data_IF_985774707052
#
_entry.id   IF_985774707052
#
_cell.length_a   1.000
_cell.length_b   1.000
_cell.length_c   1.000
_cell.angle_alpha   90.00
_cell.angle_beta   90.00
_cell.angle_gamma   90.00
#
_symmetry.space_group_name_H-M   'P 1'
#
loop_
_entity.id
_entity.type
_entity.pdbx_description
1 polymer ?
#
# COMPACT_ATOMS: atom_id res chain seq x y z
N UNK A 1 29.00 -0.06 33.80
CA UNK A 1 29.79 -1.01 33.25
C UNK A 1 29.63 -2.32 32.92
N UNK A 2 29.81 -2.95 31.59
CA UNK A 2 28.83 -4.47 31.01
C UNK A 2 29.93 -5.30 31.88
N UNK A 3 29.23 -5.89 32.34
CA UNK A 3 29.53 -7.55 33.47
C UNK A 3 30.46 -8.21 31.66
N UNK A 4 31.82 -7.77 31.41
CA UNK A 4 32.46 -9.04 30.81
C UNK A 4 32.28 -10.19 30.89
N UNK A 5 31.51 -11.29 30.46
CA UNK A 5 32.12 -12.66 30.56
C UNK A 5 30.76 -13.48 30.99
N UNK A 6 29.06 -12.58 30.69
CA UNK A 6 28.24 -14.07 30.81
C UNK A 6 27.98 -14.52 29.34
N UNK A 7 27.98 -15.84 29.14
CA UNK A 7 27.67 -16.01 27.87
C UNK A 7 26.16 -15.46 27.51
N UNK A 8 26.36 -15.29 26.09
CA UNK A 8 24.78 -14.55 25.55
C UNK A 8 24.00 -15.92 25.33
N UNK A 9 22.52 -15.96 25.48
CA UNK A 9 21.67 -16.76 25.60
C UNK A 9 21.40 -16.59 23.62
N UNK A 10 21.40 -17.76 23.09
CA UNK A 10 20.90 -17.85 21.40
C UNK A 10 19.29 -17.92 21.56
N UNK A 11 18.64 -16.92 20.17
CA UNK A 11 17.50 -17.23 20.40
C UNK A 11 17.72 -17.75 18.84
N UNK A 12 17.53 -18.90 18.48
CA UNK A 12 17.73 -19.70 16.90
C UNK A 12 16.61 -19.79 16.44
N UNK A 13 16.33 -19.61 15.28
CA UNK A 13 14.67 -19.88 14.16
C UNK A 13 14.94 -21.31 13.81
N UNK A 14 14.00 -21.83 13.79
CA UNK A 14 13.78 -23.23 13.21
C UNK A 14 12.48 -23.33 12.21
N UNK A 15 12.74 -23.71 11.47
CA UNK A 15 11.28 -24.07 9.96
C UNK A 15 11.09 -25.48 10.47
N UNK A 16 9.74 -25.93 9.60
CA UNK A 16 9.44 -27.22 9.65
C UNK A 16 10.06 -28.45 8.66
N UNK A 17 11.09 -28.18 8.39
CA UNK A 17 12.67 -28.63 7.98
C UNK A 17 13.35 -28.93 8.93
N UNK A 18 13.48 -28.60 9.85
CA UNK A 18 14.22 -29.01 11.46
C UNK A 18 15.71 -28.33 11.04
N UNK A 19 16.38 -28.93 11.37
CA UNK A 19 17.84 -28.72 11.17
C UNK A 19 18.24 -29.03 10.02
N UNK A 20 17.66 -29.53 8.83
CA UNK A 20 18.34 -29.73 7.15
C UNK A 20 18.20 -28.58 6.79
N UNK A 21 16.97 -27.98 7.59
CA UNK A 21 17.23 -25.99 6.49
C UNK A 21 17.85 -25.17 7.32
N UNK A 22 18.85 -25.82 8.51
CA UNK A 22 19.59 -24.52 9.52
C UNK A 22 20.90 -24.28 8.47
N UNK A 23 21.31 -22.69 8.82
CA UNK A 23 22.70 -22.52 8.31
C UNK A 23 23.68 -23.50 9.27
N UNK A 24 24.55 -23.80 8.18
CA UNK A 24 25.67 -24.93 9.33
C UNK A 24 26.20 -23.62 10.97
N UNK A 25 26.08 -22.81 10.86
CA UNK A 25 26.30 -21.81 12.43
C UNK A 25 25.32 -21.95 13.09
N UNK A 26 23.55 -21.58 12.84
CA UNK A 26 22.37 -22.04 13.99
C UNK A 26 22.55 -23.77 13.93
N UNK A 27 22.86 -24.68 12.93
CA UNK A 27 22.86 -26.33 13.72
C UNK A 27 23.84 -26.42 14.55
N UNK A 28 25.03 -25.90 14.67
CA UNK A 28 26.28 -26.10 16.16
C UNK A 28 25.81 -25.73 16.79
N UNK A 29 25.04 -24.33 16.73
CA UNK A 29 24.58 -23.66 18.55
C UNK A 29 23.51 -24.86 19.11
N UNK A 30 22.49 -25.23 18.47
CA UNK A 30 21.30 -26.10 18.89
C UNK A 30 22.27 -27.84 19.07
N UNK A 31 23.15 -27.67 18.18
CA UNK A 31 24.15 -29.27 18.69
C UNK A 31 25.05 -28.88 20.25
N UNK A 32 24.96 -27.87 19.95
CA UNK A 32 26.22 -27.73 21.43
C UNK A 32 25.75 -27.21 22.41
N UNK A 33 24.42 -27.09 22.31
CA UNK A 33 23.84 -26.28 23.43
C UNK A 33 23.97 -27.33 24.94
N UNK A 34 24.18 -26.41 26.08
CA UNK A 34 24.14 -27.05 27.74
C UNK A 34 22.51 -26.83 27.99
N UNK A 35 22.11 -26.01 27.60
CA UNK A 35 20.03 -25.86 27.95
C UNK A 35 19.52 -25.64 26.77
N UNK A 36 18.45 -26.56 26.30
CA UNK A 36 18.01 -26.63 25.13
C UNK A 36 16.26 -26.30 25.28
N UNK A 37 16.06 -25.28 24.81
CA UNK A 37 14.33 -24.72 25.12
C UNK A 37 13.73 -24.52 24.21
N UNK A 38 12.43 -24.71 24.25
CA UNK A 38 11.64 -24.41 22.78
C UNK A 38 9.70 -24.79 23.25
N UNK A 39 9.07 -24.49 22.38
CA UNK A 39 7.87 -24.83 22.25
C UNK A 39 8.00 -26.53 22.02
N UNK A 40 6.63 -27.14 22.08
CA UNK A 40 6.62 -28.48 22.03
C UNK A 40 6.72 -28.92 20.47
N UNK A 41 6.06 -28.05 19.75
CA UNK A 41 6.22 -27.72 17.85
C UNK A 41 7.87 -27.87 17.70
N UNK A 42 8.52 -27.51 18.63
CA UNK A 42 10.51 -27.64 17.97
C UNK A 42 10.05 -28.84 18.21
N UNK A 43 9.99 -29.94 18.94
CA UNK A 43 10.36 -30.92 19.29
C UNK A 43 10.22 -32.21 17.81
N UNK A 44 9.12 -32.11 17.12
CA UNK A 44 8.75 -32.85 16.01
C UNK A 44 9.65 -33.01 14.83
N UNK A 45 10.38 -31.45 14.57
CA UNK A 45 11.19 -31.19 13.82
C UNK A 45 12.56 -31.53 13.94
N UNK A 46 12.98 -32.18 15.40
CA UNK A 46 14.20 -32.20 15.49
C UNK A 46 14.25 -33.69 15.58
N UNK A 47 15.95 -34.18 15.25
CA UNK A 47 16.38 -35.48 15.22
C UNK A 47 15.97 -36.18 17.12
N UNK A 48 15.77 -37.45 16.88
CA UNK A 48 15.92 -38.07 18.51
C UNK A 48 16.15 -37.78 19.41
N UNK A 49 17.74 -37.32 19.52
CA UNK A 49 18.90 -37.47 19.97
C UNK A 49 19.08 -35.67 20.89
N UNK A 50 18.36 -34.75 19.94
CA UNK A 50 18.68 -33.58 20.03
C UNK A 50 17.01 -33.08 20.71
N UNK A 51 16.06 -33.86 20.29
CA UNK A 51 14.29 -33.72 20.62
C UNK A 51 14.89 -34.45 22.44
N UNK A 52 15.40 -34.88 22.83
CA UNK A 52 15.49 -35.79 23.79
C UNK A 52 15.72 -34.71 24.72
N UNK A 53 16.84 -33.77 24.32
CA UNK A 53 17.67 -32.68 25.04
C UNK A 53 16.38 -31.30 25.48
N UNK A 54 15.34 -31.25 24.61
CA UNK A 54 14.60 -29.93 24.32
C UNK A 54 13.86 -29.92 25.68
N UNK A 55 14.05 -28.95 26.49
CA UNK A 55 13.27 -28.56 27.49
C UNK A 55 12.26 -27.50 27.08
N UNK A 56 10.88 -28.67 26.78
CA UNK A 56 9.29 -28.13 26.31
C UNK A 56 9.05 -26.98 27.46
N UNK A 57 8.75 -25.68 26.64
CA UNK A 57 7.94 -24.34 27.52
C UNK A 57 6.58 -24.40 27.00
N UNK A 58 5.73 -24.00 27.97
CA UNK A 58 4.12 -24.03 27.39
C UNK A 58 3.97 -22.52 27.16
N UNK A 59 4.51 -21.73 27.59
CA UNK A 59 4.43 -19.87 27.62
C UNK A 59 5.69 -19.27 27.09
N UNK A 60 5.42 -17.99 27.10
CA UNK A 60 6.49 -17.38 27.27
C UNK A 60 6.97 -16.63 28.30
N UNK A 61 6.14 -16.49 29.41
CA UNK A 61 6.39 -16.49 30.77
C UNK A 61 7.28 -17.88 31.39
N UNK A 62 6.60 -18.94 31.39
CA UNK A 62 7.68 -19.74 31.82
C UNK A 62 8.66 -20.01 30.91
N UNK A 63 9.18 -19.28 29.70
CA UNK A 63 10.00 -19.59 28.62
C UNK A 63 11.19 -18.56 29.64
N UNK A 64 10.76 -17.06 29.65
CA UNK A 64 11.32 -16.19 30.79
C UNK A 64 11.94 -16.69 32.03
N UNK A 65 11.25 -17.61 32.95
CA UNK A 65 11.38 -17.80 34.01
C UNK A 65 12.66 -19.14 34.14
N UNK A 66 12.49 -19.87 32.99
CA UNK A 66 13.46 -20.86 32.72
C UNK A 66 14.95 -20.35 32.31
N UNK A 67 15.17 -19.09 31.46
CA UNK A 67 15.89 -18.16 31.20
C UNK A 67 17.00 -17.75 32.36
N UNK A 68 16.24 -17.25 33.00
CA UNK A 68 16.71 -16.78 34.04
C UNK A 68 16.85 -17.57 35.41
N UNK A 69 16.43 -18.39 35.87
CA UNK A 69 16.71 -19.64 36.96
C UNK A 69 18.05 -20.63 36.05
N UNK A 70 18.47 -20.38 34.99
CA UNK A 70 19.43 -21.22 34.16
C UNK A 70 20.53 -20.77 34.55
N UNK A 71 21.62 -21.57 35.26
CA UNK A 71 23.11 -21.56 35.49
C UNK A 71 23.81 -21.26 34.14
N UNK A 72 24.84 -21.16 34.41
CA UNK A 72 26.22 -20.79 33.57
C UNK A 72 26.32 -21.95 32.80
N UNK A 73 26.51 -21.31 31.48
CA UNK A 73 26.18 -22.36 30.02
C UNK A 73 25.52 -21.84 28.77
N UNK A 74 25.82 -22.57 27.68
CA UNK A 74 25.31 -22.46 26.46
C UNK A 74 23.66 -22.44 26.45
N UNK A 75 22.67 -21.60 26.94
CA UNK A 75 21.62 -21.70 26.48
C UNK A 75 21.25 -21.05 25.31
N UNK A 76 20.38 -22.10 24.47
CA UNK A 76 20.00 -21.86 22.97
C UNK A 76 18.00 -22.23 23.54
N UNK A 77 17.48 -21.02 22.97
CA UNK A 77 16.10 -20.88 22.94
C UNK A 77 15.55 -21.52 21.42
N UNK A 78 14.87 -22.26 21.03
CA UNK A 78 14.09 -22.36 19.50
C UNK A 78 13.17 -21.98 19.62
N UNK A 79 13.07 -21.31 18.05
CA UNK A 79 11.66 -20.77 17.71
C UNK A 79 11.37 -20.66 16.85
N UNK A 80 9.65 -20.92 16.43
CA UNK A 80 9.66 -20.95 15.11
C UNK A 80 9.58 -19.30 13.93
N UNK A 81 10.40 -20.10 13.11
CA UNK A 81 10.76 -18.97 11.93
C UNK A 81 11.58 -18.17 12.33
N UNK A 82 11.61 -16.98 11.80
CA UNK A 82 12.35 -15.69 12.38
C UNK A 82 11.67 -15.59 13.68
N UNK A 83 12.46 -15.16 14.54
CA UNK A 83 12.28 -15.13 16.30
C UNK A 83 12.12 -13.79 16.26
N UNK A 84 12.34 -12.40 15.72
CA UNK A 84 11.68 -11.49 15.39
C UNK A 84 10.76 -11.04 14.89
N UNK A 85 10.31 -11.58 13.80
CA UNK A 85 8.66 -11.75 13.14
C UNK A 85 7.69 -11.78 13.54
N UNK A 86 7.04 -11.37 14.44
CA UNK A 86 5.48 -11.51 15.48
C UNK A 86 6.43 -13.01 16.56
N UNK A 87 7.66 -12.89 16.63
CA UNK A 87 8.06 -14.21 17.30
C UNK A 87 8.19 -13.87 18.92
N UNK A 88 8.80 -15.00 19.12
CA UNK A 88 9.55 -15.03 20.96
C UNK A 88 10.51 -13.82 21.09
N UNK A 89 11.34 -13.36 20.27
CA UNK A 89 12.33 -13.14 21.00
C UNK A 89 11.72 -11.29 21.12
N UNK A 90 11.19 -10.75 20.61
CA UNK A 90 10.43 -9.56 21.26
C UNK A 90 10.11 -9.78 22.37
N UNK A 91 9.30 -10.55 22.67
CA UNK A 91 9.04 -10.75 24.16
C UNK A 91 10.39 -10.68 25.08
N UNK A 92 10.82 -11.86 24.92
CA UNK A 92 12.22 -12.04 26.00
C UNK A 92 12.87 -11.29 26.44
N UNK A 93 13.39 -10.48 25.15
CA UNK A 93 14.27 -9.69 25.18
C UNK A 93 13.75 -8.06 25.94
N UNK A 94 12.43 -8.19 25.58
CA UNK A 94 11.82 -6.93 26.67
C UNK A 94 11.94 -7.09 27.95
N UNK A 95 11.92 -8.01 28.45
CA UNK A 95 12.02 -8.70 29.88
C UNK A 95 13.19 -8.91 30.96
N UNK A 96 13.93 -9.12 29.67
CA UNK A 96 15.51 -9.70 30.63
C UNK A 96 16.13 -8.66 29.88
N UNK A 97 16.34 -7.87 28.50
CA UNK A 97 17.15 -6.94 28.70
C UNK A 97 17.64 -7.39 27.10
N UNK A 98 18.05 -6.51 26.50
CA UNK A 98 18.27 -7.08 24.73
C UNK A 98 19.91 -7.48 24.52
N UNK A 99 20.85 -7.00 25.71
CA UNK A 99 22.45 -7.42 25.85
C UNK A 99 22.42 -8.69 26.24
N UNK A 100 21.76 -9.47 26.50
CA UNK A 100 21.70 -10.68 27.21
C UNK A 100 21.89 -11.55 25.83
N UNK A 101 20.96 -11.30 24.57
CA UNK A 101 20.96 -12.29 23.41
C UNK A 101 21.68 -12.08 22.87
N UNK A 102 21.85 -13.24 21.85
CA UNK A 102 21.95 -12.95 20.19
C UNK A 102 20.83 -13.70 19.46
N UNK A 103 20.45 -13.34 18.32
CA UNK A 103 19.19 -13.57 17.84
C UNK A 103 20.08 -14.07 16.32
N UNK A 104 19.45 -15.21 16.26
CA UNK A 104 19.92 -15.94 14.35
C UNK A 104 18.87 -16.05 13.78
N UNK A 105 18.18 -16.08 12.74
CA UNK A 105 17.15 -16.03 12.44
C UNK A 105 16.97 -17.03 11.43
N UNK A 106 15.75 -17.53 11.04
CA UNK A 106 15.57 -18.36 10.17
C UNK A 106 14.30 -17.99 9.19
N UNK A 107 14.31 -18.72 7.81
CA UNK A 107 13.41 -17.92 6.56
C UNK A 107 12.00 -18.36 7.49
N UNK A 108 11.61 -17.13 7.53
CA UNK A 108 9.81 -17.46 8.27
C UNK A 108 9.07 -17.71 7.40
N UNK A 109 7.21 -18.66 7.74
CA UNK A 109 6.68 -18.69 7.12
C UNK A 109 5.76 -18.06 5.81
N UNK A 110 6.16 -16.35 6.37
CA UNK A 110 5.62 -15.34 5.70
C UNK A 110 6.65 -15.12 4.75
N UNK A 111 7.81 -15.34 4.84
CA UNK A 111 9.13 -15.35 3.54
C UNK A 111 8.81 -16.27 2.51
N UNK A 112 8.19 -18.11 2.87
CA UNK A 112 7.95 -18.63 2.01
C UNK A 112 6.51 -18.85 1.59
N UNK A 113 5.68 -18.17 1.74
CA UNK A 113 4.20 -18.14 1.17
C UNK A 113 4.85 -17.43 -0.30
N UNK A 114 5.47 -15.98 0.06
CA UNK A 114 6.19 -15.05 -0.89
C UNK A 114 6.66 -15.39 -2.11
N UNK A 115 7.62 -16.30 -1.52
CA UNK A 115 8.67 -17.15 -1.97
C UNK A 115 7.64 -18.42 -3.11
N UNK A 116 6.41 -18.79 -2.74
CA UNK A 116 5.68 -19.68 -3.87
C UNK A 116 4.33 -18.80 -4.79
N UNK A 117 4.23 -17.90 -3.95
CA UNK A 117 3.34 -17.16 -5.09
C UNK A 117 4.06 -15.95 -6.10
N UNK A 118 5.64 -16.15 -5.52
CA UNK A 118 6.37 -15.69 -6.36
C UNK A 118 6.28 -14.14 -6.68
N UNK A 119 5.86 -13.51 -5.41
CA UNK A 119 5.85 -11.88 -5.39
C UNK A 119 6.63 -11.26 -4.13
N UNK A 120 6.46 -9.96 -4.45
CA UNK A 120 7.81 -9.27 -3.85
C UNK A 120 7.18 -9.02 -2.46
N UNK A 121 7.75 -9.23 -1.34
CA UNK A 121 7.18 -8.43 -0.19
C UNK A 121 7.69 -7.08 0.84
N UNK A 122 8.47 -6.70 -0.44
CA UNK A 122 9.01 -5.43 -0.14
C UNK A 122 8.11 -3.94 0.62
N UNK A 123 6.78 -4.04 -0.33
CA UNK A 123 6.21 -2.93 0.10
C UNK A 123 4.91 -3.71 0.00
N UNK A 124 4.61 -5.04 0.80
CA UNK A 124 3.30 -5.69 1.22
C UNK A 124 3.26 -5.07 2.55
N UNK A 125 1.53 -5.30 2.64
CA UNK A 125 1.50 -4.80 3.67
C UNK A 125 0.74 -6.47 4.82
N UNK A 126 1.69 -6.53 5.92
CA UNK A 126 1.99 -7.91 6.76
C UNK A 126 1.39 -7.39 8.00
N UNK A 127 0.46 -8.79 8.43
CA UNK A 127 -0.27 -8.39 9.68
C UNK A 127 -0.29 -9.95 10.21
N UNK A 128 -0.60 -9.90 11.43
CA UNK A 128 -1.20 -10.90 12.22
C UNK A 128 -2.33 -11.07 12.95
N UNK A 129 -3.32 -11.79 12.70
CA UNK A 129 -4.50 -11.73 13.13
C UNK A 129 -4.53 -12.70 14.18
N UNK A 130 -3.80 -13.63 15.15
CA UNK A 130 -3.89 -13.68 15.98
C UNK A 130 -3.77 -12.94 17.17
N UNK A 131 -3.40 -11.45 17.47
CA UNK A 131 -3.51 -10.68 18.73
C UNK A 131 -4.63 -9.41 17.84
N UNK A 132 -5.45 -9.62 16.59
CA UNK A 132 -5.80 -8.61 16.02
C UNK A 132 -7.07 -8.91 15.59
N UNK A 133 -8.23 -7.98 15.15
CA UNK A 133 -8.99 -8.35 14.74
C UNK A 133 -9.21 -8.11 12.77
N UNK A 134 -9.65 -8.27 12.27
CA UNK A 134 -9.63 -8.37 10.62
C UNK A 134 -10.24 -6.64 10.25
N UNK A 135 -11.32 -6.08 11.14
CA UNK A 135 -11.51 -4.61 10.90
C UNK A 135 -10.67 -4.01 11.16
N UNK A 136 -9.73 -4.29 12.63
CA UNK A 136 -8.55 -3.44 12.36
C UNK A 136 -7.43 -3.00 10.97
N UNK A 137 -7.18 -4.25 10.56
CA UNK A 137 -6.65 -4.02 9.04
C UNK A 137 -7.53 -3.80 8.04
N UNK A 138 -8.60 -3.59 7.67
CA UNK A 138 -9.74 -3.80 6.73
C UNK A 138 -9.04 -2.63 5.67
N UNK A 139 -9.03 -1.57 6.13
CA UNK A 139 -8.67 0.02 4.93
C UNK A 139 -7.46 -0.21 4.60
N UNK A 140 -6.30 -0.63 5.90
CA UNK A 140 -4.66 -0.80 5.26
C UNK A 140 -4.88 -2.22 3.71
N UNK A 141 -5.44 -3.11 3.97
CA UNK A 141 -5.88 -4.48 3.13
C UNK A 141 -6.17 -3.64 2.03
N UNK A 142 -7.61 -2.75 1.78
CA UNK A 142 -8.20 -1.89 0.75
C UNK A 142 -7.30 -1.15 -0.04
N UNK A 143 -6.43 -0.45 0.29
CA UNK A 143 -4.95 0.19 -0.20
C UNK A 143 -4.21 -0.46 -0.37
N UNK A 144 -3.71 -1.42 0.23
CA UNK A 144 -2.27 -2.63 -0.69
C UNK A 144 -2.44 -2.93 -1.62
N UNK A 145 -1.16 -2.98 -2.28
CA UNK A 145 -1.12 -4.06 -3.62
C UNK A 145 -0.79 -5.24 -3.46
N UNK A 146 -0.45 -5.78 -2.22
CA UNK A 146 -0.30 -6.66 -1.74
C UNK A 146 0.14 -7.22 -0.11
N UNK A 147 -0.95 -7.97 0.11
CA UNK A 147 -1.14 -8.39 1.47
C UNK A 147 -0.67 -9.91 1.60
N UNK A 148 -0.13 -10.04 2.70
CA UNK A 148 0.71 -10.83 3.86
C UNK A 148 -0.26 -11.14 5.10
N UNK A 149 -0.57 -12.15 5.37
CA UNK A 149 -1.45 -12.48 6.66
C UNK A 149 -1.24 -14.08 7.48
N UNK A 150 -0.60 -13.83 8.35
CA UNK A 150 -0.95 -14.57 9.33
C UNK A 150 -2.47 -14.77 10.16
N UNK A 151 -2.90 -15.94 9.64
CA UNK A 151 -4.38 -16.10 9.82
C UNK A 151 -4.33 -16.77 11.53
N UNK A 152 -5.52 -16.84 12.03
CA UNK A 152 -6.36 -18.15 13.09
C UNK A 152 -7.08 -18.67 13.31
N UNK A 153 -7.41 -19.44 14.20
CA UNK A 153 -8.80 -19.93 14.53
C UNK A 153 -10.11 -18.95 14.56
N UNK A 154 -9.87 -18.04 15.34
CA UNK A 154 -10.87 -17.05 14.96
C UNK A 154 -11.14 -16.06 13.41
N UNK A 155 -10.17 -16.02 12.53
CA UNK A 155 -9.62 -15.72 11.71
C UNK A 155 -8.96 -16.64 10.73
N UNK A 156 -9.91 -17.42 10.35
CA UNK A 156 -9.27 -18.46 9.31
C UNK A 156 -9.35 -18.12 7.61
N UNK A 157 -8.13 -18.10 6.82
CA UNK A 157 -8.53 -17.54 5.15
C UNK A 157 -10.01 -17.73 4.93
N UNK A 158 -10.94 -18.45 5.24
CA UNK A 158 -12.52 -18.37 4.77
C UNK A 158 -13.29 -17.47 5.26
N UNK A 159 -12.84 -16.93 6.64
CA UNK A 159 -13.57 -16.04 7.25
C UNK A 159 -12.74 -14.66 7.48
N UNK A 160 -11.63 -14.73 6.88
CA UNK A 160 -11.08 -13.31 6.33
C UNK A 160 -11.49 -12.68 4.78
N UNK A 161 -11.68 -13.98 3.68
CA UNK A 161 -12.37 -13.40 2.43
C UNK A 161 -13.68 -13.23 2.51
N UNK A 162 -14.48 -13.57 3.90
CA UNK A 162 -16.02 -13.20 3.55
C UNK A 162 -15.89 -12.40 4.16
N UNK A 163 -15.13 -11.77 5.05
CA UNK A 163 -15.13 -10.08 5.40
C UNK A 163 -14.69 -9.23 4.91
N UNK A 164 -14.00 -9.19 3.64
CA UNK A 164 -13.08 -8.83 2.57
C UNK A 164 -14.69 -8.64 1.55
N UNK A 165 -15.20 -9.21 1.31
CA UNK A 165 -16.75 -9.36 0.41
C UNK A 165 -17.60 -8.37 0.73
N UNK A 166 -17.94 -8.70 2.36
CA UNK A 166 -18.92 -7.97 3.32
C UNK A 166 -18.49 -6.90 3.48
N UNK A 167 -17.43 -6.06 2.88
CA UNK A 167 -17.11 -5.01 2.99
C UNK A 167 -16.89 -4.04 1.30
N UNK A 168 -17.67 -5.21 0.30
CA UNK A 168 -17.18 -4.41 -1.41
C UNK A 168 -15.97 -4.67 -1.47
N UNK A 169 -14.95 -5.19 -0.87
CA UNK A 169 -13.72 -5.90 -1.62
C UNK A 169 -13.08 -7.02 -2.29
N UNK A 170 -13.15 -7.08 -3.69
CA UNK A 170 -13.23 -8.32 -4.51
C UNK A 170 -12.06 -8.03 -5.23
N UNK A 171 -11.46 -7.22 -5.00
CA UNK A 171 -10.54 -6.41 -5.96
C UNK A 171 -8.74 -7.46 -5.83
N UNK A 172 -8.36 -8.56 -4.77
CA UNK A 172 -7.83 -9.47 -4.89
C UNK A 172 -7.80 -10.87 -5.41
N UNK A 173 -6.75 -11.53 -6.13
CA UNK A 173 -5.87 -12.90 -6.23
C UNK A 173 -6.15 -13.00 -4.47
N UNK A 174 -6.27 -14.51 -4.22
CA UNK A 174 -6.22 -14.96 -2.86
C UNK A 174 -4.99 -16.64 -2.98
N UNK A 175 -3.88 -16.28 -2.31
CA UNK A 175 -3.29 -17.60 -1.67
C UNK A 175 -3.66 -18.05 -0.70
N UNK A 176 -3.91 -19.37 -0.53
CA UNK A 176 -3.72 -19.88 1.03
C UNK A 176 -2.19 -20.86 0.94
N UNK A 177 -1.47 -20.63 1.80
CA UNK A 177 -0.16 -21.30 1.76
C UNK A 177 -0.42 -22.07 3.30
N UNK A 178 -0.77 -23.73 3.03
CA UNK A 178 -0.53 -24.28 4.57
C UNK A 178 0.88 -25.23 4.30
N UNK A 179 1.12 -25.50 6.08
CA UNK A 179 2.04 -26.51 6.28
C UNK A 179 3.51 -26.40 5.12
N UNK A 180 3.73 -24.68 5.23
CA UNK A 180 5.32 -24.30 4.41
C UNK A 180 6.00 -24.90 4.75
N UNK A 181 7.57 -25.63 3.95
CA UNK A 181 7.98 -26.23 4.34
C UNK A 181 8.39 -27.67 4.79
N UNK A 182 6.69 -28.11 4.91
CA UNK A 182 6.34 -30.05 5.05
C UNK A 182 6.54 -30.18 4.08
N UNK A 183 6.61 -31.77 4.39
CA UNK A 183 6.10 -32.91 3.16
C UNK A 183 4.75 -32.72 2.55
N UNK A 184 4.18 -31.98 3.05
CA UNK A 184 2.74 -32.28 3.18
C UNK A 184 2.16 -30.29 3.10
N UNK A 185 2.94 -29.64 2.15
CA UNK A 185 2.60 -28.19 2.17
C UNK A 185 1.95 -28.33 0.95
N UNK A 186 1.12 -27.19 0.69
CA UNK A 186 -0.64 -27.15 -0.17
C UNK A 186 -0.17 -25.45 -0.27
N UNK A 187 -0.42 -25.23 -1.65
CA UNK A 187 -1.05 -23.40 -1.84
C UNK A 187 -2.22 -24.32 -2.76
N UNK A 188 -2.99 -23.34 -2.20
CA UNK A 188 -4.55 -23.20 -2.56
C UNK A 188 -4.64 -21.81 -3.54
N UNK A 189 -5.16 -21.26 -4.74
CA UNK A 189 -5.16 -20.00 -5.22
C UNK A 189 -6.40 -19.91 -5.98
N UNK A 190 -7.27 -18.77 -5.23
CA UNK A 190 -8.47 -18.57 -6.46
C UNK A 190 -9.11 -16.93 -5.82
N UNK A 191 -10.33 -16.57 -6.64
CA UNK A 191 -10.86 -15.60 -6.19
C UNK A 191 -11.21 -15.89 -4.66
N UNK A 192 -11.79 -14.29 -3.78
CA UNK A 192 -11.88 -14.20 -2.54
C UNK A 192 -13.41 -15.21 -2.12
N UNK A 193 -14.13 -15.18 -3.16
CA UNK A 193 -15.48 -15.99 -3.30
C UNK A 193 -15.13 -17.39 -3.19
N UNK A 194 -14.17 -17.80 -4.31
CA UNK A 194 -13.86 -19.68 -3.76
C UNK A 194 -13.13 -19.59 -2.22
N UNK A 195 -11.82 -19.32 -2.14
CA UNK A 195 -11.31 -19.00 -0.86
C UNK A 195 -12.50 -18.86 0.40
N UNK A 196 -13.25 -17.95 0.22
CA UNK A 196 -14.38 -18.40 1.73
C UNK A 196 -15.50 -19.28 1.72
N UNK A 197 -15.50 -20.34 0.54
CA UNK A 197 -16.52 -21.68 0.52
C UNK A 197 -15.29 -22.94 1.04
N UNK A 198 -14.07 -22.65 0.87
CA UNK A 198 -13.45 -23.74 1.70
C UNK A 198 -13.05 -23.84 2.93
N UNK A 199 -12.23 -24.92 3.63
CA UNK A 199 -11.61 -25.46 4.42
C UNK A 199 -10.09 -25.33 4.52
N UNK A 200 -9.42 -25.00 5.54
CA UNK A 200 -7.90 -24.73 5.54
C UNK A 200 -7.33 -25.41 6.80
N UNK A 201 -6.06 -25.88 6.72
CA UNK A 201 -5.63 -26.30 8.30
C UNK A 201 -4.94 -24.79 8.85
N UNK A 202 -5.04 -24.86 10.17
CA UNK A 202 -4.68 -23.94 11.24
C UNK A 202 -3.23 -23.23 10.88
N UNK A 203 -2.76 -24.14 9.92
CA UNK A 203 -1.12 -23.89 9.77
C UNK A 203 -0.84 -22.84 8.35
N UNK A 204 -1.14 -21.51 8.33
CA UNK A 204 -1.21 -21.46 6.98
C UNK A 204 -0.79 -19.65 7.30
N UNK A 205 -0.50 -18.85 5.81
CA UNK A 205 -0.63 -17.68 5.29
C UNK A 205 -1.50 -17.77 4.48
N UNK A 206 -1.84 -16.60 4.73
CA UNK A 206 -2.63 -16.02 3.18
C UNK A 206 -2.01 -15.23 2.61
N UNK A 207 -2.03 -14.78 1.10
CA UNK A 207 -1.34 -13.68 0.69
C UNK A 207 -2.39 -13.31 -0.49
N UNK A 208 -2.56 -12.24 0.04
CA UNK A 208 -3.64 -11.44 -1.01
C UNK A 208 -2.63 -10.40 -2.37
N UNK A 209 -2.88 -10.39 -3.76
CA UNK A 209 -2.69 -9.96 -4.52
C UNK A 209 -3.42 -9.54 -5.40
N UNK A 210 -3.28 -7.69 -5.32
CA UNK A 210 -4.73 -7.11 -6.28
C UNK A 210 -4.28 -7.15 -7.51
N UNK A 211 -5.84 -7.41 -8.02
CA UNK A 211 -6.19 -7.94 -9.81
C UNK A 211 -5.73 -6.77 -10.58
N UNK A 212 -5.23 -6.31 -11.32
CA UNK A 212 -4.98 -5.72 -12.25
C UNK A 212 -6.23 -5.08 -13.07
N UNK A 213 -6.22 -3.39 -13.09
CA UNK A 213 -7.21 -2.69 -13.52
C UNK A 213 -8.71 -2.51 -13.19
N UNK A 214 -8.67 -3.11 -11.69
CA UNK A 214 -9.76 -2.95 -11.23
C UNK A 214 -9.81 -1.92 -10.34
N UNK A 215 -10.70 -0.94 -9.93
CA UNK A 215 -11.13 0.13 -8.79
C UNK A 215 -11.41 -0.52 -7.46
N UNK A 216 -10.78 -0.08 -6.37
CA UNK A 216 -10.82 -0.44 -5.24
C UNK A 216 -12.52 -0.60 -4.86
N UNK A 217 -13.04 0.42 -5.15
CA UNK A 217 -14.17 1.03 -4.81
C UNK A 217 -15.59 1.17 -5.75
N UNK A 218 -15.62 0.07 -6.93
CA UNK A 218 -16.32 0.05 -8.37
C UNK A 218 -18.06 0.34 -7.93
N UNK A 219 -18.98 0.17 -7.05
CA UNK A 219 -20.01 0.25 -6.49
C UNK A 219 -20.23 1.92 -6.48
N UNK A 220 -19.08 2.65 -5.99
CA UNK A 220 -19.46 4.04 -5.63
C UNK A 220 -18.45 5.15 -7.57
N UNK A 221 -18.59 4.21 -8.67
CA UNK A 221 -18.58 4.88 -10.00
C UNK A 221 -19.53 5.60 -10.26
N UNK A 222 -18.96 6.96 -10.33
CA UNK A 222 -20.18 7.94 -11.37
C UNK A 222 -21.02 8.17 -10.52
N UNK A 223 -21.34 8.53 -9.17
CA UNK A 223 -22.52 8.42 -7.95
C UNK A 223 -22.65 9.65 -8.13
N UNK A 224 -21.68 10.81 -8.39
CA UNK A 224 -21.05 11.98 -8.38
C UNK A 224 -21.17 12.61 -9.14
N UNK A 225 -21.44 13.94 -9.78
CA UNK A 225 -20.94 14.67 -11.20
C UNK A 225 -19.47 14.82 -11.06
N UNK A 226 -19.11 15.22 -9.88
CA UNK A 226 -17.66 15.49 -9.59
C UNK A 226 -17.59 15.16 -7.67
N UNK A 227 -16.04 15.34 -7.51
CA UNK A 227 -15.58 15.20 -5.94
C UNK A 227 -15.76 13.52 -5.74
N UNK A 228 -15.94 12.53 -7.10
CA UNK A 228 -15.66 10.87 -6.99
C UNK A 228 -14.66 10.51 -5.49
N UNK A 229 -15.02 9.51 -5.13
CA UNK A 229 -13.76 9.20 -3.89
C UNK A 229 -12.66 8.76 -4.60
N UNK A 230 -11.14 8.80 -4.63
CA UNK A 230 -10.02 8.43 -5.49
C UNK A 230 -10.07 6.53 -5.88
N UNK A 231 -10.56 5.87 -5.28
CA UNK A 231 -10.75 4.47 -4.66
C UNK A 231 -11.51 4.08 -6.01
N UNK A 232 -12.81 5.04 -6.72
CA UNK A 232 -13.29 5.06 -7.67
C UNK A 232 -12.60 4.47 -9.10
N UNK A 233 -11.31 5.58 -9.20
CA UNK A 233 -10.67 5.47 -10.08
C UNK A 233 -9.47 3.95 -10.50
N UNK A 234 -9.19 3.74 -11.66
CA UNK A 234 -8.48 3.38 -11.69
C UNK A 234 -6.74 3.92 -11.93
N UNK A 235 -5.39 3.49 -11.20
CA UNK A 235 -4.56 4.29 -10.66
C UNK A 235 -3.36 3.10 -11.30
N UNK A 236 -2.24 3.79 -11.37
CA UNK A 236 -1.07 3.05 -11.85
C UNK A 236 -0.81 1.98 -10.62
N UNK A 237 -0.37 1.50 -10.76
CA UNK A 237 0.28 0.54 -9.26
C UNK A 237 1.94 -0.05 -9.71
N UNK A 238 2.88 -0.18 -8.82
CA UNK A 238 1.98 0.85 -7.10
C UNK A 238 1.78 2.51 -7.55
N UNK A 239 0.34 2.11 -6.25
CA UNK A 239 0.28 4.01 -6.60
C UNK A 239 1.43 4.72 -6.41
N UNK A 240 1.45 5.57 -7.09
CA UNK A 240 2.50 6.51 -7.00
C UNK A 240 2.00 7.86 -6.69
N UNK A 241 0.80 8.12 -5.99
CA UNK A 241 0.20 9.04 -5.92
C UNK A 241 -0.22 10.15 -6.83
N UNK A 242 -0.13 10.10 -8.00
CA UNK A 242 -0.90 10.62 -9.42
C UNK A 242 -2.27 11.16 -9.41
N UNK A 243 -2.76 10.58 -8.63
CA UNK A 243 -4.37 10.97 -8.68
C UNK A 243 -4.30 12.35 -8.02
N UNK A 244 -5.12 13.25 -8.41
CA UNK A 244 -5.21 14.40 -7.79
C UNK A 244 -6.54 14.49 -6.81
N UNK A 245 -6.33 14.32 -5.68
CA UNK A 245 -7.45 13.98 -4.44
C UNK A 245 -8.58 14.62 -4.54
N UNK A 246 -9.62 13.71 -4.21
CA UNK A 246 -10.95 14.65 -4.67
C UNK A 246 -11.28 15.59 -4.31
N UNK A 247 -11.15 16.25 -3.31
CA UNK A 247 -11.03 17.41 -2.27
C UNK A 247 -10.22 18.40 -3.22
N UNK A 248 -9.38 18.44 -3.62
CA UNK A 248 -8.15 19.18 -4.56
C UNK A 248 -8.66 19.33 -6.35
N UNK A 249 -9.50 18.15 -6.00
CA UNK A 249 -9.68 18.26 -7.88
C UNK A 249 -11.36 18.84 -7.60
N UNK A 250 -11.60 18.66 -6.50
CA UNK A 250 -13.35 19.63 -6.68
C UNK A 250 -13.05 20.87 -6.50
N UNK A 251 -12.24 21.00 -5.68
CA UNK A 251 -11.58 22.89 -5.84
C UNK A 251 -11.17 23.42 -7.05
N UNK A 252 -10.84 22.69 -8.03
CA UNK A 252 -9.83 22.74 -9.00
C UNK A 252 -11.23 23.03 -9.97
N UNK A 253 -11.92 22.09 -10.33
CA UNK A 253 -13.19 22.17 -11.12
C UNK A 253 -14.00 23.33 -10.87
N UNK A 254 -14.32 23.01 -9.86
CA UNK A 254 -14.71 24.57 -9.59
C UNK A 254 -14.05 25.89 -9.86
N UNK A 255 -12.83 26.32 -9.54
CA UNK A 255 -12.15 27.10 -10.12
C UNK A 255 -11.84 26.95 -11.71
N UNK A 256 -12.00 25.90 -12.71
CA UNK A 256 -12.27 26.28 -13.46
C UNK A 256 -12.99 26.78 -14.29
N UNK A 257 -14.32 26.82 -13.70
CA UNK A 257 -15.69 27.51 -14.11
C UNK A 257 -15.90 27.05 -15.44
N UNK A 258 -16.04 25.56 -15.64
CA UNK A 258 -16.52 24.95 -16.88
C UNK A 258 -18.09 25.15 -16.90
N UNK A 259 -18.18 25.38 -18.42
CA UNK A 259 -19.44 25.86 -18.90
C UNK A 259 -19.42 24.17 -19.70
N UNK A 260 -21.15 24.27 -19.87
CA UNK A 260 -21.42 22.53 -20.77
C UNK A 260 -20.98 22.27 -21.94
N UNK A 261 -20.41 23.45 -22.77
CA UNK A 261 -19.53 23.69 -24.01
C UNK A 261 -18.41 23.43 -24.25
N UNK A 262 -17.82 23.63 -22.92
CA UNK A 262 -16.76 24.06 -22.41
C UNK A 262 -14.93 22.96 -23.69
N UNK A 263 -14.54 23.71 -24.07
CA UNK A 263 -13.15 23.21 -24.42
C UNK A 263 -11.81 22.94 -22.91
N UNK A 264 -11.46 21.64 -22.54
CA UNK A 264 -11.34 21.90 -21.25
C UNK A 264 -9.95 20.88 -21.95
N UNK A 265 -8.92 21.55 -20.87
CA UNK A 265 -7.53 20.76 -20.93
C UNK A 265 -6.90 20.18 -19.87
N UNK A 266 -6.67 19.22 -19.66
CA UNK A 266 -5.90 18.48 -18.63
C UNK A 266 -4.58 18.19 -19.05
N UNK A 267 -3.80 19.11 -18.50
CA UNK A 267 -2.56 18.41 -18.79
C UNK A 267 -1.72 17.74 -18.07
N UNK A 268 -1.06 16.83 -18.24
CA UNK A 268 -0.23 15.91 -17.05
C UNK A 268 -1.61 15.05 -16.04
N UNK A 269 -2.50 14.28 -17.14
CA UNK A 269 -3.47 13.46 -16.88
C UNK A 269 -3.25 12.47 -15.59
N UNK A 270 -2.44 12.01 -15.71
CA UNK A 270 -1.91 11.36 -15.15
C UNK A 270 -3.22 9.70 -15.22
N UNK A 271 -3.83 9.79 -14.35
CA UNK A 271 -5.02 8.61 -14.13
C UNK A 271 -6.37 9.24 -15.40
N UNK A 272 -6.01 10.61 -15.13
CA UNK A 272 -7.15 11.30 -16.45
C UNK A 272 -8.16 11.56 -15.82
N UNK A 273 -8.16 11.55 -13.80
CA UNK A 273 -9.19 12.29 -13.08
C UNK A 273 -9.86 13.62 -13.30
N UNK A 274 -9.32 14.40 -13.25
CA UNK A 274 -9.77 15.84 -13.34
C UNK A 274 -10.25 16.04 -14.51
N UNK A 275 -9.85 15.52 -16.16
CA UNK A 275 -10.34 15.70 -17.20
C UNK A 275 -11.71 14.88 -17.05
N UNK A 276 -11.70 13.76 -16.55
CA UNK A 276 -12.64 12.47 -16.73
C UNK A 276 -13.77 13.71 -16.04
N UNK A 277 -13.49 14.34 -15.13
CA UNK A 277 -14.94 14.97 -13.94
C UNK A 277 -15.29 16.08 -14.79
N UNK A 278 -14.02 16.87 -15.52
CA UNK A 278 -14.47 18.00 -16.18
C UNK A 278 -15.38 17.42 -17.11
N UNK A 279 -14.85 16.30 -18.34
CA UNK A 279 -15.72 16.15 -19.50
C UNK A 279 -17.29 16.18 -18.96
N UNK A 280 -18.04 15.41 -17.57
CA UNK A 280 -19.38 15.27 -17.38
C UNK A 280 -19.97 16.52 -16.82
N UNK A 281 -19.12 17.58 -16.75
CA UNK A 281 -19.38 18.90 -17.09
C UNK A 281 -19.52 19.36 -18.05
N UNK A 282 -18.32 19.53 -18.70
CA UNK A 282 -18.84 19.80 -20.45
C UNK A 282 -19.39 19.13 -21.18
N UNK A 283 -20.70 18.36 -21.16
CA UNK A 283 -21.34 17.33 -21.08
C UNK A 283 -21.39 17.48 -23.10
N UNK A 284 -21.63 18.57 -23.59
CA UNK A 284 -21.30 19.54 -24.61
C UNK A 284 -20.62 20.20 -25.62
N UNK A 285 -19.23 19.90 -24.45
CA UNK A 285 -17.70 20.22 -25.11
C UNK A 285 -16.95 19.01 -25.22
N UNK A 286 -15.63 19.44 -25.29
CA UNK A 286 -14.42 18.16 -25.30
C UNK A 286 -13.34 18.87 -24.34
N UNK A 287 -12.99 17.54 -23.89
CA UNK A 287 -12.04 17.66 -22.58
C UNK A 287 -10.45 16.90 -23.65
N UNK A 288 -9.25 17.12 -23.40
CA UNK A 288 -8.24 16.94 -23.89
C UNK A 288 -7.39 16.59 -22.78
N UNK A 289 -7.43 15.22 -22.56
CA UNK A 289 -6.48 14.57 -21.48
C UNK A 289 -5.07 14.51 -21.87
N UNK A 290 -3.62 15.18 -21.58
CA UNK A 290 -2.47 14.90 -22.37
C UNK A 290 -1.55 14.79 -21.63
N UNK A 291 -1.53 13.33 -21.52
CA UNK A 291 -0.40 12.17 -21.00
C UNK A 291 0.75 11.70 -21.75
N UNK A 292 1.95 11.70 -21.10
CA UNK A 292 3.25 11.01 -21.78
C UNK A 292 3.25 9.66 -21.93
N UNK A 293 3.01 9.26 -20.30
CA UNK A 293 2.82 7.90 -19.99
C UNK A 293 1.86 7.12 -20.81
N UNK A 294 2.79 6.31 -21.50
CA UNK A 294 1.58 5.15 -22.01
C UNK A 294 0.68 4.36 -21.09
N UNK A 295 1.60 4.26 -20.24
CA UNK A 295 0.52 3.01 -18.99
C UNK A 295 -0.37 3.65 -18.89
N UNK A 296 -0.44 5.28 -18.11
CA UNK A 296 -1.55 5.93 -17.30
C UNK A 296 -2.06 6.37 -18.33
N UNK A 297 -1.75 6.91 -19.64
CA UNK A 297 -2.36 7.54 -20.91
C UNK A 297 -3.72 6.01 -21.23
N UNK A 298 -3.78 4.53 -20.97
CA UNK A 298 -4.12 3.91 -21.45
C UNK A 298 -5.54 3.46 -19.77
N UNK A 299 -4.94 4.25 -18.85
CA UNK A 299 -5.44 4.22 -17.53
C UNK A 299 -6.86 5.36 -18.01
N UNK A 300 -6.44 6.89 -18.73
CA UNK A 300 -7.35 7.44 -19.14
C UNK A 300 -8.52 6.99 -20.10
N UNK A 301 -8.35 6.25 -20.78
CA UNK A 301 -9.57 5.60 -22.08
C UNK A 301 -9.79 4.68 -20.76
N UNK A 302 -9.62 3.65 -20.21
CA UNK A 302 -10.12 2.57 -19.26
C UNK A 302 -10.61 2.99 -18.08
N UNK A 303 -10.74 4.24 -17.23
CA UNK A 303 -11.68 4.91 -16.67
C UNK A 303 -12.91 5.94 -17.23
N UNK A 304 -12.20 6.47 -18.79
CA UNK A 304 -13.36 7.17 -19.40
C UNK A 304 -14.51 6.25 -19.63
N UNK A 305 -14.59 4.89 -20.23
CA UNK A 305 -15.17 3.68 -20.34
C UNK A 305 -16.00 3.46 -19.29
N UNK A 306 -15.28 3.28 -17.72
CA UNK A 306 -15.77 2.75 -16.56
C UNK A 306 -16.70 3.89 -15.96
N UNK A 307 -16.43 5.02 -16.64
CA UNK A 307 -17.28 5.99 -15.70
C UNK A 307 -18.58 6.53 -17.51
N UNK A 308 -18.43 6.33 -18.12
CA UNK A 308 -19.39 6.24 -19.68
C UNK A 308 -19.23 7.74 -19.96
N UNK A 309 -18.05 8.11 -20.12
CA UNK A 309 -17.98 9.56 -20.35
C UNK A 309 -17.34 8.93 -22.35
N UNK A 310 -17.75 9.86 -23.20
CA UNK A 310 -17.74 9.53 -24.44
C UNK A 310 -17.17 10.55 -25.14
N UNK A 311 -16.81 12.02 -24.14
CA UNK A 311 -16.40 13.60 -24.82
C UNK A 311 -14.91 13.55 -24.14
N UNK A 312 -14.14 13.21 -23.68
CA UNK A 312 -12.85 12.82 -23.07
C UNK A 312 -12.11 11.84 -24.37
N UNK A 313 -10.88 13.64 -24.92
CA UNK A 313 -10.00 12.81 -25.94
C UNK A 313 -8.57 11.96 -25.36
N UNK A 314 -8.34 11.54 -24.69
CA UNK A 314 -7.17 10.92 -24.60
C UNK A 314 -5.85 11.34 -25.41
N UNK A 315 -4.85 12.21 -24.99
CA UNK A 315 -3.31 12.61 -26.06
C UNK A 315 -2.55 12.00 -25.43
N UNK A 316 -1.72 11.04 -26.21
CA UNK A 316 -0.66 10.23 -25.68
C UNK A 316 0.56 11.22 -26.27
N UNK A 317 1.17 11.71 -25.62
CA UNK A 317 2.41 13.23 -25.66
C UNK A 317 2.95 13.96 -24.37
N UNK A 318 4.27 14.37 -25.00
CA UNK A 318 4.79 15.56 -23.23
C UNK A 318 3.94 16.85 -24.35
N UNK A 319 3.52 17.24 -23.26
CA UNK A 319 3.49 19.01 -23.31
C UNK A 319 4.49 19.96 -23.47
N UNK A 320 4.56 20.75 -24.16
CA UNK A 320 3.76 21.17 -24.84
C UNK A 320 3.13 20.58 -26.45
N UNK A 321 3.96 19.86 -26.50
CA UNK A 321 4.18 19.24 -28.16
C UNK A 321 2.80 18.21 -28.70
N UNK A 322 2.14 17.54 -27.81
CA UNK A 322 1.16 16.83 -27.67
C UNK A 322 0.03 17.92 -28.06
N UNK A 323 -0.06 18.96 -27.30
CA UNK A 323 -1.24 19.47 -27.96
C UNK A 323 -1.22 21.07 -29.37
N UNK A 324 -0.07 20.43 -29.86
CA UNK A 324 -0.34 21.08 -31.41
C UNK A 324 -1.49 20.42 -31.91
N UNK A 325 -2.12 21.62 -32.78
CA UNK A 325 -3.59 21.08 -33.49
C UNK A 325 -4.63 20.91 -32.55
N UNK A 326 -4.66 20.99 -31.23
CA UNK A 326 -5.73 20.88 -30.49
C UNK A 326 -6.70 22.30 -30.68
N UNK A 327 -7.69 22.15 -30.19
CA UNK A 327 -8.44 23.49 -30.39
C UNK A 327 -8.16 24.20 -29.22
N UNK A 328 -8.03 25.54 -29.30
CA UNK A 328 -7.57 26.76 -27.85
C UNK A 328 -8.78 26.23 -26.92
N UNK A 329 -8.17 26.18 -25.99
CA UNK A 329 -9.12 26.04 -24.68
C UNK A 329 -9.78 26.94 -23.87
N UNK A 330 -11.17 27.23 -23.06
CA UNK A 330 -11.44 27.70 -22.46
C UNK A 330 -11.25 27.36 -21.07
N UNK A 331 -10.70 26.25 -20.76
CA UNK A 331 -10.13 26.49 -19.37
C UNK A 331 -9.49 24.89 -19.49
N UNK A 332 -7.83 24.96 -18.56
CA UNK A 332 -6.96 24.71 -18.60
C UNK A 332 -6.54 24.20 -17.17
N UNK A 333 -6.06 23.04 -16.78
CA UNK A 333 -5.51 22.27 -15.28
C UNK A 333 -3.96 21.61 -15.93
N UNK A 334 -3.20 22.55 -14.90
CA UNK A 334 -2.24 22.03 -15.52
C UNK A 334 -2.14 20.81 -13.79
N UNK A 335 -1.68 19.65 -13.87
CA UNK A 335 -1.25 19.06 -12.40
C UNK A 335 -0.10 17.79 -13.41
N UNK A 336 0.40 17.29 -12.25
CA UNK A 336 1.30 16.10 -12.53
C UNK A 336 2.35 16.41 -13.42
N UNK A 337 3.11 17.36 -13.13
CA UNK A 337 4.14 18.17 -14.35
C UNK A 337 5.24 18.57 -13.78
N UNK A 338 5.55 18.06 -12.05
CA UNK A 338 6.58 17.98 -12.04
C UNK A 338 7.57 19.85 -12.04
N UNK A 339 8.67 19.16 -12.18
CA UNK A 339 9.76 20.48 -12.31
C UNK A 339 9.06 21.83 -13.64
N UNK A 340 8.41 20.98 -14.70
CA UNK A 340 7.67 21.81 -15.63
C UNK A 340 6.56 22.73 -15.51
N UNK A 341 6.22 22.54 -14.01
CA UNK A 341 4.78 23.27 -13.94
C UNK A 341 4.53 24.40 -14.37
N UNK A 342 5.79 25.66 -14.10
CA UNK A 342 5.71 26.99 -14.60
C UNK A 342 5.98 26.93 -15.98
N UNK A 343 6.22 26.40 -16.40
CA UNK A 343 6.86 26.47 -18.32
C UNK A 343 5.47 25.80 -19.06
N UNK A 344 4.48 24.70 -18.57
CA UNK A 344 3.13 24.47 -19.07
C UNK A 344 2.36 25.66 -18.56
N UNK A 345 1.97 25.71 -17.57
CA UNK A 345 1.36 27.40 -17.22
C UNK A 345 1.38 28.32 -18.43
N UNK A 346 3.13 28.65 -18.30
CA UNK A 346 3.31 30.04 -19.10
C UNK A 346 2.57 29.36 -21.35
N UNK A 347 3.13 28.33 -21.33
CA UNK A 347 2.53 27.80 -22.29
C UNK A 347 1.38 28.01 -22.67
N UNK A 348 -0.05 26.89 -21.52
CA UNK A 348 -0.68 26.51 -21.89
C UNK A 348 -1.64 28.23 -21.63
N UNK A 349 -1.14 29.16 -20.88
CA UNK A 349 -1.80 30.51 -20.67
C UNK A 349 -1.89 31.14 -22.12
N UNK A 350 -0.96 30.86 -22.75
CA UNK A 350 -0.73 31.33 -24.55
C UNK A 350 -1.61 31.11 -24.97
N UNK A 351 -2.37 29.15 -25.22
CA UNK A 351 -3.52 29.09 -26.16
C UNK A 351 -4.83 28.98 -25.60
N UNK A 352 -5.02 29.26 -24.18
CA UNK A 352 -6.07 29.56 -24.06
C UNK A 352 -6.96 30.81 -23.98
N UNK A 353 -8.23 30.60 -24.23
CA UNK A 353 -8.87 31.87 -24.72
C UNK A 353 -9.17 32.89 -23.76
N UNK A 354 -9.44 34.29 -24.61
CA UNK A 354 -9.76 35.92 -23.71
C UNK A 354 -10.70 35.04 -23.08
N UNK A 355 -11.23 35.52 -21.47
CA UNK A 355 -11.95 34.90 -20.46
C UNK A 355 -11.88 33.76 -19.64
N UNK A 356 -11.13 33.08 -20.48
CA UNK A 356 -10.46 31.66 -20.18
C UNK A 356 -9.87 31.29 -18.64
N UNK A 357 -9.78 30.18 -18.09
CA UNK A 357 -9.58 29.57 -17.02
C UNK A 357 -8.42 28.80 -16.77
N UNK A 358 -7.68 29.37 -16.37
CA UNK A 358 -6.23 28.41 -16.02
C UNK A 358 -6.27 28.03 -14.41
N UNK A 359 -5.80 26.63 -14.05
CA UNK A 359 -5.71 26.01 -12.60
C UNK A 359 -4.68 25.65 -12.89
N UNK A 360 -4.06 25.46 -11.72
CA UNK A 360 -2.57 24.36 -11.33
C UNK A 360 -2.44 24.34 -10.09
N UNK A 361 -2.19 23.11 -9.82
CA UNK A 361 -2.00 22.40 -8.34
C UNK A 361 -0.62 22.08 -8.01
N UNK A 362 0.26 23.44 -7.27
CA UNK A 362 1.52 22.96 -6.79
C UNK A 362 2.17 22.31 -5.66
N UNK A 363 2.84 21.29 -5.51
CA UNK A 363 3.45 20.70 -4.20
C UNK A 363 4.40 21.27 -3.35
N UNK A 364 5.36 22.31 -4.02
CA UNK A 364 6.80 23.02 -3.66
C UNK A 364 5.82 24.59 -3.43
N UNK A 365 6.54 24.97 -3.08
CA UNK A 365 6.96 26.65 -2.85
C UNK A 365 7.30 27.00 -4.30
N UNK A 366 9.03 26.41 -4.67
CA UNK A 366 9.67 26.89 -5.77
C UNK A 366 8.55 26.92 -6.85
N UNK A 367 7.91 26.14 -7.33
CA UNK A 367 6.63 25.85 -8.30
C UNK A 367 5.64 27.20 -8.05
N UNK A 368 4.96 27.48 -6.92
CA UNK A 368 4.36 28.44 -6.28
C UNK A 368 4.58 29.37 -6.42
N UNK A 369 5.95 29.62 -6.53
CA UNK A 369 6.77 31.01 -6.78
C UNK A 369 7.37 31.50 -8.42
N UNK A 370 7.54 30.29 -9.35
CA UNK A 370 7.79 30.90 -10.30
C UNK A 370 6.45 30.68 -11.06
N UNK A 371 4.81 30.16 -10.58
CA UNK A 371 3.59 30.52 -11.41
C UNK A 371 3.29 32.02 -11.11
N UNK A 372 3.47 32.37 -9.72
CA UNK A 372 2.97 33.39 -9.08
C UNK A 372 4.11 34.51 -10.18
N UNK A 373 4.77 34.37 -10.31
CA UNK A 373 5.92 35.76 -11.19
C UNK A 373 5.23 35.27 -12.24
N UNK A 374 5.15 34.56 -13.01
CA UNK A 374 4.63 34.18 -14.15
C UNK A 374 3.28 34.75 -14.89
N UNK A 375 2.49 34.91 -13.44
CA UNK A 375 1.05 35.20 -13.60
C UNK A 375 0.87 36.84 -13.86
N UNK A 376 1.61 37.25 -12.80
CA UNK A 376 2.27 38.51 -12.16
C UNK A 376 2.43 39.61 -13.14
N UNK A 377 3.65 38.99 -13.93
CA UNK A 377 3.98 39.81 -15.24
C UNK A 377 3.12 40.03 -15.89
N UNK A 378 1.73 39.04 -16.18
CA UNK A 378 0.91 39.36 -17.53
C UNK A 378 -0.47 39.77 -16.93
N UNK A 379 -0.24 40.71 -15.68
CA UNK A 379 -1.39 40.94 -15.11
C UNK A 379 -2.81 40.19 -14.75
N UNK A 380 -2.52 39.07 -14.45
CA UNK A 380 -3.82 38.14 -14.47
C UNK A 380 -4.25 38.35 -13.35
N UNK A 381 -5.70 38.59 -13.41
CA UNK A 381 -6.77 38.14 -11.97
C UNK A 381 -5.86 36.67 -11.59
N UNK A 382 -5.07 36.65 -10.19
CA UNK A 382 -5.52 35.46 -10.05
C UNK A 382 -5.23 35.25 -8.59
N UNK A 383 -5.86 33.83 -7.95
CA UNK A 383 -6.66 33.84 -6.61
C UNK A 383 -5.68 32.15 -5.93
N UNK A 384 -5.34 32.55 -4.88
CA UNK A 384 -4.34 31.61 -4.62
C UNK A 384 -4.87 30.73 -3.08
N UNK A 385 -4.79 29.28 -3.27
CA UNK A 385 -4.83 28.77 -1.80
C UNK A 385 -3.95 27.68 -1.41
N UNK A 386 -3.69 28.36 -0.16
CA UNK A 386 -3.44 26.64 0.77
C UNK A 386 -4.06 25.79 1.00
N UNK A 387 -4.43 24.81 0.70
CA UNK A 387 -5.29 23.76 1.15
C UNK A 387 -4.68 22.73 1.92
N UNK A 388 -5.11 22.44 3.06
CA UNK A 388 -4.52 21.40 3.99
C UNK A 388 -5.84 20.68 4.52
N UNK A 389 -5.46 19.26 3.88
CA UNK A 389 -6.60 18.08 4.31
C UNK A 389 -6.39 17.44 5.38
N UNK A 390 -6.81 17.19 6.66
CA UNK A 390 -6.28 15.81 7.33
C UNK A 390 -8.03 14.65 6.92
N UNK A 391 -7.65 13.79 7.01
CA UNK A 391 -9.06 12.78 6.40
C UNK A 391 -8.81 12.02 8.09
N UNK A 392 -9.97 11.56 8.44
CA UNK A 392 -10.35 10.72 10.03
C UNK A 392 -10.11 9.40 9.51
N UNK A 393 -9.91 8.28 10.23
CA UNK A 393 -9.57 7.08 10.15
C UNK A 393 -10.30 6.35 11.34
N UNK A 394 -11.40 5.83 11.49
CA UNK A 394 -11.61 5.26 12.47
C UNK A 394 -10.41 4.40 12.70
N UNK A 395 -9.86 4.04 13.94
CA UNK A 395 -9.25 2.99 15.01
C UNK A 395 -9.53 2.76 16.03
N UNK A 396 -9.79 1.87 16.80
CA UNK A 396 -10.11 1.37 17.82
C UNK A 396 -11.17 2.64 19.03
N UNK A 397 -12.03 2.28 17.98
CA UNK A 397 -13.58 3.12 18.66
C UNK A 397 -12.97 4.59 18.34
N UNK A 398 -12.06 5.19 18.17
CA UNK A 398 -11.56 6.94 18.25
C UNK A 398 -11.29 6.68 16.62
N UNK A 399 -11.83 8.50 16.44
CA UNK A 399 -11.00 8.45 15.26
C UNK A 399 -9.57 9.31 15.15
N UNK A 400 -9.16 9.03 14.53
CA UNK A 400 -7.79 9.63 14.42
C UNK A 400 -7.71 10.62 12.99
N UNK A 401 -7.08 11.78 12.62
CA UNK A 401 -6.99 12.29 11.49
C UNK A 401 -5.52 11.92 11.22
N UNK A 402 -5.19 11.95 9.84
CA UNK A 402 -4.21 11.71 9.51
C UNK A 402 -4.02 12.83 8.57
N UNK A 403 -2.68 13.59 8.33
CA UNK A 403 -2.81 14.82 7.29
C UNK A 403 -2.04 14.23 5.89
N UNK A 404 -2.50 14.90 4.85
CA UNK A 404 -2.26 14.81 3.45
C UNK A 404 -1.05 16.11 3.04
N UNK A 405 0.00 16.11 2.58
CA UNK A 405 0.82 17.02 2.30
C UNK A 405 -0.04 18.14 1.68
N UNK A 406 0.58 19.40 2.15
CA UNK A 406 -0.29 20.92 1.33
C UNK A 406 -0.79 20.83 -0.05
N UNK A 407 -1.43 21.37 -0.31
CA UNK A 407 -1.20 21.65 -2.01
C UNK A 407 -1.78 22.91 -2.09
N UNK A 408 -0.83 23.88 -2.93
CA UNK A 408 -1.04 25.30 -3.24
C UNK A 408 -1.79 25.47 -4.61
N UNK A 409 -2.93 25.63 -4.72
CA UNK A 409 -3.88 25.64 -6.09
C UNK A 409 -4.02 26.68 -5.75
N UNK A 410 -4.03 27.71 -7.14
CA UNK A 410 -3.45 28.78 -8.37
C UNK A 410 -4.03 29.06 -9.58
N UNK A 411 -5.66 29.86 -9.42
CA UNK A 411 -6.18 29.81 -10.17
C UNK A 411 -6.44 31.37 -10.73
N UNK A 412 -6.16 31.61 -12.31
CA UNK A 412 -6.01 32.76 -12.84
C UNK A 412 -7.12 32.95 -14.10
N UNK A 413 -7.80 33.92 -14.53
CA UNK A 413 -8.67 34.36 -15.56
C UNK A 413 -7.76 35.32 -16.52
N UNK A 414 -7.58 34.97 -17.70
CA UNK A 414 -7.15 35.69 -18.93
C UNK A 414 -7.60 36.53 -18.97
N UNK A 415 -7.41 38.00 -19.12
CA UNK A 415 -8.11 39.12 -19.65
C UNK A 415 -8.77 39.32 -21.19
N UNK A 416 -10.11 39.64 -21.12
CA UNK A 416 -10.86 39.28 -22.47
C UNK A 416 -9.99 40.38 -23.41
#
# INVERSE_FOLDING_TARGET
MAQAGAERVRIVGIGDDGIDGMTAHARRLVESADVLLGPESCATVLPPAVASRLHRVRSLEELVERIDAAGPGRIVVLASGDPLFYGTARYVCSRLGKDRFEVVPHVSSMQLAFARVKESWEEAFLANLSGQSIERVIDKIRSSDTVGLFTSEQWPPAAVARALLDEGIDAFHAYVCENLGSPDERVTQGTLGEIARESFGPLNVMILVRKARVADRPGHVGTRLFGNPDECFLQSRPKRGLITPAEIRSLALAELAIGPTSVVWDVGAGSGSVGLEAARIARDGAVYAIEMDPDDHQLIRENATLFGVGNLHPVLGRAPEAWEGLPDPDAVYVGGSGREVAMLVEKGWERLKPGGRLVTGCKSIDNLAAVHAHLRARSADAAYWMVNIARGIEQLDRIRFEAINPVFLIAATKPA
#
